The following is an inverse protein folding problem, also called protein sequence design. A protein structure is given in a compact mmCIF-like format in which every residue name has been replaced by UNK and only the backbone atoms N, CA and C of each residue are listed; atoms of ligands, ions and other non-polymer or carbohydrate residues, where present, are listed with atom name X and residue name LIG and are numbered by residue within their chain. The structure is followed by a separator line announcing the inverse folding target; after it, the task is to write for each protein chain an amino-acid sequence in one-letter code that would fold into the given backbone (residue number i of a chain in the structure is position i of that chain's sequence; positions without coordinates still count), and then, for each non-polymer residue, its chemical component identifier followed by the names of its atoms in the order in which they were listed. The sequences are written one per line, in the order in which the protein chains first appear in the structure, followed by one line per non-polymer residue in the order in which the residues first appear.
data_IF_349515596705
#
_entry.id   IF_349515596705
#
_cell.length_a   1.000
_cell.length_b   1.000
_cell.length_c   1.000
_cell.angle_alpha   90.00
_cell.angle_beta   90.00
_cell.angle_gamma   90.00
#
_symmetry.space_group_name_H-M   'P 1'
#
loop_
_entity.id
_entity.type
_entity.pdbx_description
1 polymer ?
#
# COMPACT_ATOMS: atom_id res chain seq x y z
N UNK A 1 5.47 -4.75 -10.79
CA UNK A 1 4.20 -4.22 -9.90
C UNK A 1 4.64 -3.65 -8.64
N UNK A 2 4.89 -2.36 -8.73
CA UNK A 2 5.52 -1.12 -7.81
C UNK A 2 4.32 -0.29 -7.35
N UNK A 3 4.68 -0.07 -6.14
CA UNK A 3 3.54 0.58 -4.80
C UNK A 3 2.98 1.91 -5.44
N UNK A 4 3.67 2.36 -6.14
CA UNK A 4 3.15 3.50 -7.49
C UNK A 4 2.01 3.16 -8.30
N UNK A 5 2.15 1.89 -9.20
CA UNK A 5 1.22 1.39 -10.30
C UNK A 5 0.08 1.20 -9.52
N UNK A 6 0.07 0.25 -8.27
CA UNK A 6 -1.07 -0.33 -7.10
C UNK A 6 -2.13 1.10 -6.81
N UNK A 7 -1.11 2.07 -6.42
CA UNK A 7 -1.84 3.38 -6.02
C UNK A 7 -2.55 4.10 -7.32
N UNK A 8 -1.92 4.04 -8.21
CA UNK A 8 -2.23 4.98 -9.46
C UNK A 8 -3.42 4.32 -10.03
N UNK A 9 -3.50 2.94 -10.00
CA UNK A 9 -4.70 1.62 -10.32
C UNK A 9 -5.88 2.33 -9.02
N UNK A 10 -5.88 1.87 -7.57
CA UNK A 10 -6.48 2.48 -6.83
C UNK A 10 -7.46 3.88 -6.85
N UNK A 11 -6.60 4.75 -7.60
CA UNK A 11 -7.02 5.92 -7.70
C UNK A 11 -8.01 5.77 -8.84
N UNK A 12 -7.56 5.44 -9.97
CA UNK A 12 -8.77 5.18 -11.21
C UNK A 12 -9.65 4.37 -11.19
N UNK A 13 -9.83 3.32 -10.46
CA UNK A 13 -10.63 2.26 -10.24
C UNK A 13 -12.12 3.32 -8.94
N UNK A 14 -11.53 4.31 -8.68
CA UNK A 14 -11.75 4.83 -7.36
C UNK A 14 -12.28 4.65 -5.89
N UNK A 15 -10.57 4.11 -5.60
CA UNK A 15 -10.64 3.24 -4.53
C UNK A 15 -10.80 4.12 -3.24
N UNK A 16 -11.34 3.85 -1.61
CA UNK A 16 -11.24 4.13 -1.14
C UNK A 16 -9.88 3.55 -0.13
N UNK A 17 -9.38 2.74 -0.52
CA UNK A 17 -8.21 2.06 0.53
C UNK A 17 -7.60 0.82 -0.77
N UNK A 18 -6.05 0.99 -0.51
CA UNK A 18 -5.76 -0.35 -0.99
C UNK A 18 -5.17 -1.24 0.16
N UNK A 19 -5.29 -2.41 0.16
CA UNK A 19 -4.89 -3.53 1.14
C UNK A 19 -3.77 -3.94 0.67
N UNK A 20 -2.66 -4.21 1.36
CA UNK A 20 -1.76 -5.12 1.54
C UNK A 20 -1.62 -6.38 2.59
N UNK A 21 -1.63 -7.35 2.02
CA UNK A 21 -1.47 -8.47 3.25
C UNK A 21 -0.97 -9.33 2.86
N UNK A 22 0.75 -10.52 3.45
CA UNK A 22 1.34 -10.87 2.83
C UNK A 22 0.20 -12.18 3.13
N UNK A 23 1.08 -13.06 1.98
CA UNK A 23 0.08 -14.18 1.24
C UNK A 23 -1.11 -13.75 1.08
N UNK A 24 -1.70 -12.82 0.10
CA UNK A 24 -2.89 -12.80 -0.14
C UNK A 24 -2.47 -11.58 -1.69
N UNK A 25 -3.48 -11.86 -2.86
CA UNK A 25 -3.35 -10.57 -3.61
C UNK A 25 -3.69 -8.92 -3.06
N UNK A 26 -3.20 -8.31 -3.61
CA UNK A 26 -3.69 -6.35 -3.57
C UNK A 26 -4.56 -6.61 -3.73
N UNK A 27 -5.79 -5.64 -2.84
CA UNK A 27 -7.33 -5.68 -2.38
C UNK A 27 -6.91 -4.07 -2.62
N UNK A 28 -8.34 -3.71 -3.44
CA UNK A 28 -9.24 -2.04 -3.44
C UNK A 28 -10.14 -2.78 -2.86
N UNK A 29 -10.56 -1.31 -1.83
CA UNK A 29 -11.97 -1.05 -1.45
C UNK A 29 -12.77 0.11 -2.43
N UNK A 30 -13.73 -0.35 -3.32
CA UNK A 30 -14.73 0.39 -4.06
C UNK A 30 -15.92 0.22 -3.53
N UNK A 31 -16.48 1.09 -3.04
CA UNK A 31 -18.28 1.61 -2.71
C UNK A 31 -18.65 0.72 -1.57
N UNK A 32 -17.55 0.48 -1.08
CA UNK A 32 -17.46 -0.13 0.98
C UNK A 32 -17.26 -1.91 0.50
N UNK A 33 -16.76 -1.89 -0.85
CA UNK A 33 -16.79 -4.16 -1.08
C UNK A 33 -15.24 -3.77 -1.07
N UNK A 34 -14.50 -5.01 -0.59
CA UNK A 34 -13.09 -5.22 -0.74
C UNK A 34 -12.94 -6.12 -1.93
N UNK A 35 -12.06 -5.89 -3.04
CA UNK A 35 -11.55 -6.86 -4.33
C UNK A 35 -10.65 -6.76 -4.40
N UNK A 36 -10.32 -8.26 -4.98
CA UNK A 36 -9.25 -8.33 -5.26
C UNK A 36 -8.65 -8.14 -6.76
N UNK A 37 -7.47 -7.19 -6.48
CA UNK A 37 -6.87 -7.40 -7.89
C UNK A 37 -6.69 -8.54 -8.40
N UNK A 38 -6.45 -8.64 -10.00
CA UNK A 38 -6.09 -9.99 -10.64
C UNK A 38 -4.74 -10.21 -10.72
N UNK A 39 -3.68 -10.48 -9.84
CA UNK A 39 -2.56 -10.49 -9.38
C UNK A 39 -2.04 -11.44 -9.21
N UNK A 40 -0.78 -12.13 -9.16
CA UNK A 40 -0.73 -13.30 -7.62
C UNK A 40 -0.58 -12.68 -6.36
N UNK A 41 -0.33 -13.40 -5.68
CA UNK A 41 -0.62 -13.47 -3.99
C UNK A 41 1.04 -12.97 -3.88
N UNK A 42 1.33 -11.65 -2.87
CA UNK A 42 2.01 -11.34 -2.30
C UNK A 42 3.08 -11.49 -1.25
N UNK A 43 4.32 -12.47 -1.51
CA UNK A 43 4.54 -12.80 -0.29
C UNK A 43 5.24 -11.72 0.56
N UNK A 44 5.27 -12.15 2.10
CA UNK A 44 5.62 -11.24 2.92
C UNK A 44 7.09 -10.08 2.41
N UNK A 45 8.05 -10.86 2.08
CA UNK A 45 8.89 -10.06 1.27
C UNK A 45 8.84 -9.01 0.65
N UNK A 46 7.93 -9.13 -0.43
CA UNK A 46 7.34 -8.19 -1.33
C UNK A 46 6.28 -7.22 -0.41
N UNK A 47 5.42 -7.26 0.16
CA UNK A 47 4.75 -6.59 0.82
C UNK A 47 5.34 -5.47 1.84
N UNK A 48 6.47 -5.99 2.43
CA UNK A 48 7.33 -5.47 3.02
C UNK A 48 8.51 -4.79 2.64
N UNK A 49 9.32 -5.03 1.27
CA UNK A 49 9.47 -4.07 0.19
C UNK A 49 8.84 -2.95 -0.30
N UNK A 50 7.47 -3.33 -0.77
CA UNK A 50 6.61 -1.83 -1.29
C UNK A 50 6.29 -1.20 -0.15
N UNK A 51 6.61 -1.07 1.36
CA UNK A 51 6.04 -0.16 2.53
C UNK A 51 7.67 0.34 2.74
N UNK A 52 9.05 -0.49 2.62
CA UNK A 52 10.04 0.16 3.37
C UNK A 52 10.62 1.24 1.99
N UNK A 53 9.85 0.90 1.09
CA UNK A 53 10.71 1.84 -0.57
C UNK A 53 9.76 3.17 0.09
N UNK A 54 8.56 3.26 0.78
CA UNK A 54 7.90 4.50 0.55
C UNK A 54 8.55 5.38 2.37
N UNK A 55 8.30 4.39 3.44
CA UNK A 55 9.13 4.77 4.33
C UNK A 55 10.67 5.63 4.56
N UNK A 56 10.51 6.83 5.19
CA UNK A 56 11.56 7.47 5.49
C UNK A 56 12.62 7.09 7.09
N UNK A 57 13.92 7.10 6.90
CA UNK A 57 14.76 6.23 8.23
C UNK A 57 14.07 6.63 9.25
N UNK A 58 13.40 7.45 9.77
CA UNK A 58 12.36 7.48 11.43
C UNK A 58 11.22 6.89 11.26
N UNK A 59 10.31 6.45 9.88
CA UNK A 59 9.22 5.64 10.01
C UNK A 59 9.78 4.23 10.32
N UNK A 60 10.68 3.59 9.49
CA UNK A 60 11.71 2.93 9.14
C UNK A 60 12.10 2.34 10.53
N UNK A 61 12.68 2.91 11.19
CA UNK A 61 12.80 3.36 12.49
C UNK A 61 11.74 2.58 13.70
N UNK A 62 10.67 3.41 13.71
CA UNK A 62 9.56 3.81 14.36
C UNK A 62 8.70 2.12 14.66
N UNK A 63 8.49 1.41 12.81
CA UNK A 63 8.12 0.68 12.27
C UNK A 63 8.60 -0.87 12.90
N UNK A 64 10.13 -0.67 12.84
CA UNK A 64 10.90 -1.77 13.59
C UNK A 64 10.41 -1.69 14.99
N UNK A 65 10.79 -0.93 15.55
CA UNK A 65 10.77 -0.27 17.15
C UNK A 65 9.16 -1.27 17.54
N UNK A 66 8.24 -0.44 16.89
CA UNK A 66 6.62 -0.64 17.63
C UNK A 66 6.01 -1.71 17.15
N UNK A 67 6.63 -1.66 15.99
CA UNK A 67 5.98 -2.94 15.14
C UNK A 67 4.61 -2.05 14.17
N UNK A 68 4.71 -0.88 14.56
CA UNK A 68 3.72 -0.14 13.78
C UNK A 68 4.02 1.36 13.48
N UNK A 69 3.71 1.94 12.35
CA UNK A 69 3.64 3.04 12.10
C UNK A 69 2.51 3.63 11.30
N UNK A 70 2.37 5.05 11.62
CA UNK A 70 1.07 6.02 10.66
C UNK A 70 2.09 7.02 9.80
N UNK A 71 2.00 7.27 8.40
CA UNK A 71 1.83 8.47 7.77
C UNK A 71 1.50 8.77 6.97
N UNK A 72 2.20 9.83 6.20
CA UNK A 72 1.21 10.37 5.36
C UNK A 72 2.33 9.97 3.72
N UNK A 73 1.92 9.88 2.53
CA UNK A 73 2.85 9.50 1.37
C UNK A 73 2.06 10.01 0.34
N UNK A 74 2.30 10.87 -0.71
CA UNK A 74 1.90 11.43 -1.68
C UNK A 74 2.72 11.33 -3.28
N UNK A 75 1.91 11.22 -3.89
CA UNK A 75 2.30 10.90 -5.24
C UNK A 75 2.18 12.01 -6.03
N UNK A 76 3.00 12.84 -6.82
CA UNK A 76 2.66 14.11 -7.33
C UNK A 76 1.74 14.26 -8.17
N UNK A 77 0.85 15.34 -8.33
CA UNK A 77 -0.35 15.29 -9.26
C UNK A 77 -1.35 13.98 -9.65
N UNK A 78 -0.88 13.24 -8.48
CA UNK A 78 -1.87 11.84 -8.57
C UNK A 78 -3.23 12.21 -6.87
N UNK A 79 -2.33 11.73 -6.15
CA UNK A 79 -2.97 11.82 -4.84
C UNK A 79 -2.18 11.93 -3.48
N UNK A 80 -2.69 11.74 -2.54
CA UNK A 80 -2.19 12.01 -1.12
C UNK A 80 -2.65 10.81 -0.29
N UNK A 81 -1.86 9.96 -0.06
CA UNK A 81 -2.24 9.10 0.75
C UNK A 81 -2.03 8.71 2.62
N UNK A 82 -2.95 8.11 3.56
CA UNK A 82 -2.63 7.67 4.65
C UNK A 82 -2.37 6.53 4.78
N UNK A 83 -0.99 6.19 5.04
CA UNK A 83 -0.30 5.30 5.06
C UNK A 83 -0.39 4.37 6.82
#
# INVERSE_FOLDING_TARGET
MTLDELLTFSVQNKASDLHLSAGLPPMIRVDGDVRRINVPALEHKQVHGLIYDIMNDKQRKDYDEFLECDFSFEIPKLARFRV
#
